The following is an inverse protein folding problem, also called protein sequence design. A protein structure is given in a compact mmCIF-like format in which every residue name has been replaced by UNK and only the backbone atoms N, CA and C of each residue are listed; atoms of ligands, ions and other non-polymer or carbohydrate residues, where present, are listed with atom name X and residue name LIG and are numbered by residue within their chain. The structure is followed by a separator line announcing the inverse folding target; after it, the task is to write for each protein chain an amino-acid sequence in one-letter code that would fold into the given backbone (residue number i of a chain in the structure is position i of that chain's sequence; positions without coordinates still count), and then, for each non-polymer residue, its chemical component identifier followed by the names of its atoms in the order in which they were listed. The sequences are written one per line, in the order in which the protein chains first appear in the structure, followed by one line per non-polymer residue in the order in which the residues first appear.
data_IF_814552835748
#
_entry.id   IF_814552835748
#
_cell.length_a   1.000
_cell.length_b   1.000
_cell.length_c   1.000
_cell.angle_alpha   90.00
_cell.angle_beta   90.00
_cell.angle_gamma   90.00
#
_symmetry.space_group_name_H-M   'P 1'
#
loop_
_entity.id
_entity.type
_entity.pdbx_description
1 polymer ?
#
# COMPACT_ATOMS: atom_id res chain seq x y z
N UNK A 1 18.88 33.90 57.35
CA UNK A 1 18.04 32.36 56.35
C UNK A 1 17.86 32.92 55.09
N UNK A 2 18.45 32.01 53.98
CA UNK A 2 18.30 32.49 52.73
C UNK A 2 17.52 31.15 52.05
N UNK A 3 16.37 31.67 51.50
CA UNK A 3 15.45 30.87 51.04
C UNK A 3 16.10 30.82 49.20
N UNK A 4 16.44 29.71 49.25
CA UNK A 4 16.20 29.43 47.59
C UNK A 4 14.93 29.09 46.82
N UNK A 5 14.77 29.92 46.00
CA UNK A 5 13.80 30.19 44.86
C UNK A 5 14.05 28.62 43.67
N UNK A 6 13.67 27.64 43.73
CA UNK A 6 14.28 26.71 42.31
C UNK A 6 12.88 26.73 41.80
N UNK A 7 13.14 27.65 40.30
CA UNK A 7 12.32 27.64 39.29
C UNK A 7 12.23 26.10 38.75
N UNK A 8 11.20 25.88 38.70
CA UNK A 8 10.76 24.61 38.07
C UNK A 8 10.98 24.72 36.44
N UNK A 9 11.20 24.51 35.02
CA UNK A 9 11.29 24.80 33.87
C UNK A 9 10.54 23.60 33.48
N UNK A 10 9.21 24.19 33.32
CA UNK A 10 8.34 23.27 32.89
C UNK A 10 8.87 23.05 31.08
N UNK A 11 8.93 22.05 30.46
CA UNK A 11 9.07 21.76 29.12
C UNK A 11 7.63 21.13 29.05
N UNK A 12 7.12 22.51 28.45
CA UNK A 12 5.58 22.02 27.30
C UNK A 12 6.08 21.37 26.26
N UNK A 13 6.03 19.93 26.50
CA UNK A 13 6.50 19.07 25.28
C UNK A 13 5.21 19.48 24.13
N UNK A 14 6.28 19.60 23.11
CA UNK A 14 5.13 20.47 21.59
C UNK A 14 4.71 19.47 21.25
N UNK A 15 3.36 19.22 21.01
CA UNK A 15 2.65 18.29 20.24
C UNK A 15 3.14 17.95 18.77
N UNK A 16 3.69 16.94 18.73
CA UNK A 16 4.34 16.26 17.66
C UNK A 16 3.30 16.86 16.58
N UNK A 17 3.34 17.37 15.94
CA UNK A 17 2.84 17.63 14.49
C UNK A 17 2.68 16.80 13.51
N UNK A 18 1.79 15.54 14.13
CA UNK A 18 1.13 14.59 13.28
C UNK A 18 1.04 15.25 11.62
N UNK A 19 0.78 14.81 10.81
CA UNK A 19 0.55 15.15 9.16
C UNK A 19 -0.57 14.60 9.21
N UNK A 20 -1.53 15.13 10.22
CA UNK A 20 -3.41 14.53 9.92
C UNK A 20 -4.20 15.20 8.87
N UNK A 21 -3.40 16.59 8.35
CA UNK A 21 -3.83 17.38 7.12
C UNK A 21 -3.41 16.39 5.85
N UNK A 22 -2.40 15.80 5.97
CA UNK A 22 -1.90 14.79 4.82
C UNK A 22 -2.80 13.60 4.93
N UNK A 23 -3.21 13.00 5.81
CA UNK A 23 -3.69 11.89 6.54
C UNK A 23 -5.74 11.94 6.44
N UNK A 24 -6.07 13.11 6.27
CA UNK A 24 -7.25 13.53 5.98
C UNK A 24 -7.32 14.10 4.81
N UNK A 25 -6.20 14.19 3.76
CA UNK A 25 -6.01 14.79 2.09
C UNK A 25 -6.23 13.55 1.49
N UNK A 26 -5.77 12.05 1.58
CA UNK A 26 -5.71 10.81 1.05
C UNK A 26 -6.12 9.57 2.36
N UNK A 27 -7.39 9.89 2.56
CA UNK A 27 -7.97 8.75 3.67
C UNK A 27 -7.58 7.58 3.19
N UNK A 28 -7.68 7.01 1.81
CA UNK A 28 -7.70 5.51 1.18
C UNK A 28 -6.54 5.95 0.02
N UNK A 29 -5.99 4.57 0.05
CA UNK A 29 -5.08 4.41 -1.46
C UNK A 29 -6.05 4.21 -2.53
N UNK A 30 -6.26 4.22 -3.45
CA UNK A 30 -7.07 4.06 -4.37
C UNK A 30 -5.79 3.52 -5.60
N UNK A 31 -6.50 2.44 -6.52
CA UNK A 31 -5.55 2.29 -7.53
C UNK A 31 -5.49 3.07 -8.52
N UNK A 32 -4.82 4.06 -9.83
CA UNK A 32 -4.93 4.88 -10.44
C UNK A 32 -6.07 4.23 -11.28
N UNK A 33 -6.08 2.95 -12.01
CA UNK A 33 -6.89 2.38 -12.90
C UNK A 33 -7.44 1.36 -12.18
N UNK A 34 -8.69 0.68 -12.19
CA UNK A 34 -8.96 -0.37 -11.65
C UNK A 34 -8.59 -1.79 -12.61
N UNK A 35 -8.38 -2.72 -11.88
CA UNK A 35 -8.17 -4.07 -12.40
C UNK A 35 -8.98 -4.21 -13.88
N UNK A 36 -8.75 -5.15 -14.99
CA UNK A 36 -9.39 -4.71 -16.03
C UNK A 36 -9.14 -6.67 -16.35
N UNK A 37 -9.77 -7.51 -16.55
CA UNK A 37 -9.63 -8.89 -17.37
C UNK A 37 -9.11 -8.86 -18.57
N UNK A 38 -7.49 -9.21 -18.52
CA UNK A 38 -7.09 -9.21 -20.07
C UNK A 38 -7.63 -10.26 -20.77
N UNK A 39 -7.09 -11.56 -20.26
CA UNK A 39 -7.40 -12.31 -20.58
C UNK A 39 -8.17 -13.64 -19.72
N UNK A 40 -8.83 -14.74 -19.73
CA UNK A 40 -10.01 -15.29 -18.90
C UNK A 40 -8.97 -16.02 -17.88
N UNK A 41 -9.00 -15.10 -16.49
CA UNK A 41 -8.55 -15.32 -14.92
C UNK A 41 -7.12 -14.96 -14.86
N UNK A 42 -6.52 -13.90 -16.19
CA UNK A 42 -6.13 -12.93 -15.63
C UNK A 42 -6.35 -11.66 -15.33
N UNK A 43 -6.11 -10.54 -14.56
CA UNK A 43 -6.19 -9.06 -14.61
C UNK A 43 -5.45 -8.56 -14.46
N UNK A 44 -5.32 -7.23 -14.80
CA UNK A 44 -4.29 -6.24 -14.78
C UNK A 44 -4.64 -4.78 -14.66
N UNK A 45 -4.46 -4.36 -13.68
CA UNK A 45 -4.26 -2.94 -13.24
C UNK A 45 -3.36 -2.06 -13.32
N UNK A 46 -3.53 -1.07 -14.22
CA UNK A 46 -2.83 -0.29 -15.31
C UNK A 46 -2.40 0.81 -14.23
N UNK A 47 -0.35 0.72 -14.66
CA UNK A 47 -0.06 2.10 -13.37
C UNK A 47 0.24 3.80 -14.14
N UNK A 48 0.35 4.43 -13.78
CA UNK A 48 0.52 5.31 -14.62
C UNK A 48 1.35 5.86 -15.52
N UNK A 49 1.33 6.27 -16.23
CA UNK A 49 3.04 6.64 -17.13
C UNK A 49 3.68 7.63 -16.40
N UNK A 50 4.40 8.18 -15.46
CA UNK A 50 4.37 9.00 -15.00
C UNK A 50 5.03 8.64 -13.27
N UNK A 51 6.09 9.67 -12.79
CA UNK A 51 6.99 9.66 -11.49
C UNK A 51 5.40 8.61 -10.79
N UNK A 52 6.46 8.71 -9.18
CA UNK A 52 5.11 8.07 -7.99
C UNK A 52 4.40 9.73 -7.93
N UNK A 53 3.41 9.65 -7.90
CA UNK A 53 2.44 11.20 -6.85
C UNK A 53 1.58 11.00 -6.27
N UNK A 54 0.75 11.51 -5.45
CA UNK A 54 -0.33 11.79 -4.51
C UNK A 54 -1.70 11.10 -5.58
N UNK A 55 -2.07 12.14 -7.09
CA UNK A 55 -2.57 11.79 -7.68
C UNK A 55 -2.63 10.70 -8.56
N UNK A 56 -2.08 9.81 -8.44
CA UNK A 56 -1.81 8.47 -8.83
C UNK A 56 -1.27 7.00 -7.59
N UNK A 57 -1.52 7.48 -6.43
CA UNK A 57 -1.75 6.79 -5.61
C UNK A 57 0.28 6.07 -5.49
N UNK A 58 0.79 6.50 -6.28
CA UNK A 58 2.11 5.59 -6.30
C UNK A 58 1.92 4.58 -7.26
N UNK A 59 1.21 4.77 -7.95
CA UNK A 59 0.58 3.64 -9.00
C UNK A 59 1.47 3.87 -10.09
N UNK A 60 2.32 3.69 -10.39
CA UNK A 60 3.24 3.83 -11.18
C UNK A 60 4.15 2.33 -12.44
N UNK A 61 3.21 1.38 -11.97
CA UNK A 61 3.71 -0.07 -12.25
C UNK A 61 2.18 -0.54 -12.47
N UNK A 62 2.43 -1.69 -13.17
CA UNK A 62 1.20 -2.48 -13.88
C UNK A 62 1.17 -3.64 -13.04
N UNK A 63 -0.33 -3.91 -11.63
CA UNK A 63 -0.51 -4.69 -10.88
C UNK A 63 -0.92 -6.24 -11.58
N UNK A 64 -1.05 -6.92 -11.64
CA UNK A 64 -1.70 -8.16 -11.83
C UNK A 64 -1.87 -8.96 -10.81
N UNK A 65 -2.86 -10.17 -11.21
CA UNK A 65 -3.16 -11.15 -10.42
C UNK A 65 -3.88 -11.96 -11.44
N UNK A 66 -3.75 -13.33 -10.81
CA UNK A 66 -4.11 -14.70 -11.85
C UNK A 66 -4.96 -15.47 -10.61
N UNK A 67 -6.29 -15.42 -11.38
CA UNK A 67 -6.64 -16.43 -10.71
C UNK A 67 -6.79 -18.69 -10.96
N UNK A 68 -6.35 -18.87 -10.00
CA UNK A 68 -6.47 -20.37 -10.39
C UNK A 68 -7.64 -21.24 -9.68
N UNK A 69 -7.59 -22.48 -9.92
CA UNK A 69 -8.27 -23.20 -9.28
C UNK A 69 -8.03 -22.97 -7.63
N UNK A 70 -6.77 -22.93 -6.94
CA UNK A 70 -6.04 -23.11 -5.57
C UNK A 70 -6.02 -21.68 -5.71
N UNK A 71 -6.33 -20.81 -5.25
CA UNK A 71 -5.88 -19.34 -4.95
C UNK A 71 -5.54 -18.20 -6.36
N UNK A 72 -5.18 -17.52 -5.61
CA UNK A 72 -4.88 -15.84 -6.36
C UNK A 72 -3.23 -16.09 -6.56
N UNK A 73 -2.54 -16.02 -7.68
CA UNK A 73 -1.28 -15.25 -7.93
C UNK A 73 -1.24 -13.78 -8.01
N UNK A 74 -0.54 -13.62 -7.08
CA UNK A 74 -0.32 -11.49 -7.77
C UNK A 74 1.03 -11.19 -8.04
N UNK A 75 1.26 -10.46 -9.14
CA UNK A 75 2.57 -9.79 -10.21
C UNK A 75 2.48 -8.53 -9.96
N UNK A 76 3.72 -8.63 -8.72
CA UNK A 76 4.08 -7.12 -8.53
C UNK A 76 3.39 -6.64 -7.13
N UNK A 77 3.85 -6.91 -6.07
CA UNK A 77 3.17 -6.43 -4.45
C UNK A 77 2.89 -4.87 -4.24
N UNK A 78 3.25 -4.01 -5.27
CA UNK A 78 3.20 -2.09 -5.29
C UNK A 78 3.86 -1.67 -4.71
N UNK A 79 3.80 -0.14 -4.93
CA UNK A 79 4.50 0.51 -4.20
C UNK A 79 4.65 1.09 -3.04
N UNK A 80 3.20 0.77 -1.88
CA UNK A 80 3.26 0.81 -0.77
C UNK A 80 1.87 -0.37 -0.32
N UNK A 81 2.15 -0.17 1.06
CA UNK A 81 1.57 -0.93 1.80
C UNK A 81 -0.23 -0.70 1.53
N UNK A 82 -0.39 0.67 1.47
CA UNK A 82 -1.93 1.22 0.90
C UNK A 82 -1.83 0.61 -0.28
N UNK A 83 -1.01 0.66 -1.27
CA UNK A 83 -1.47 0.36 -2.78
C UNK A 83 -1.55 -1.21 -2.82
N UNK A 84 -1.35 -2.11 -2.11
CA UNK A 84 -1.06 -3.44 -1.97
C UNK A 84 -2.50 -3.78 -1.29
N UNK A 85 -2.81 -3.20 -0.43
CA UNK A 85 -4.23 -3.14 0.39
C UNK A 85 -5.19 -2.64 -0.14
N UNK A 86 -5.31 -1.99 -1.36
CA UNK A 86 -6.13 -1.73 -2.34
C UNK A 86 -6.69 -2.81 -3.85
N UNK A 87 -5.63 -3.19 -4.02
CA UNK A 87 -4.98 -4.27 -4.97
C UNK A 87 -5.99 -5.91 -4.21
N UNK A 88 -5.53 -5.66 -3.25
CA UNK A 88 -6.36 -7.26 -2.49
C UNK A 88 -7.62 -6.79 -2.64
N UNK A 89 -8.23 -5.37 -1.94
CA UNK A 89 -9.55 -5.61 -2.20
C UNK A 89 -10.28 -5.64 -3.45
N UNK A 90 -9.46 -5.32 -4.46
CA UNK A 90 -9.72 -5.42 -5.81
C UNK A 90 -9.99 -6.69 -6.41
N UNK A 91 -9.12 -7.63 -5.89
CA UNK A 91 -8.88 -9.34 -5.95
C UNK A 91 -10.47 -9.46 -4.96
N UNK A 92 -10.73 -9.32 -4.01
CA UNK A 92 -12.06 -9.28 -3.42
C UNK A 92 -13.20 -9.43 -4.02
N UNK A 93 -13.23 -8.11 -5.28
CA UNK A 93 -14.52 -8.19 -5.78
C UNK A 93 -14.83 -9.30 -6.74
N UNK A 94 -13.41 -9.81 -7.42
CA UNK A 94 -13.50 -10.69 -8.42
C UNK A 94 -13.66 -12.29 -7.63
N UNK A 95 -13.02 -12.61 -6.72
CA UNK A 95 -13.02 -13.91 -5.95
C UNK A 95 -13.09 -14.13 -4.89
N UNK A 96 -13.61 -15.03 -3.94
CA UNK A 96 -13.35 -15.04 -2.84
C UNK A 96 -12.34 -16.11 -2.54
N UNK A 97 -11.24 -16.46 -3.62
CA UNK A 97 -10.12 -17.68 -3.19
C UNK A 97 -8.93 -16.45 -2.61
N UNK A 98 -8.33 -17.19 -1.87
CA UNK A 98 -7.39 -16.42 -1.02
C UNK A 98 -5.95 -16.23 -2.06
N UNK A 99 -5.56 -15.12 -1.80
CA UNK A 99 -4.33 -15.02 -2.35
C UNK A 99 -3.16 -15.88 -1.32
N UNK A 100 -2.06 -16.32 -2.46
CA UNK A 100 -1.16 -18.00 -1.76
C UNK A 100 0.34 -17.50 -2.43
N UNK A 101 0.34 -16.37 -3.42
CA UNK A 101 1.86 -16.28 -3.44
C UNK A 101 1.69 -14.26 -4.03
N UNK A 102 2.83 -13.86 -3.90
CA UNK A 102 3.31 -12.87 -4.78
C UNK A 102 4.62 -12.57 -5.27
N UNK A 103 4.38 -12.41 -6.50
CA UNK A 103 5.64 -12.51 -7.30
C UNK A 103 6.34 -11.20 -7.81
N UNK A 104 7.48 -10.92 -7.73
CA UNK A 104 7.84 -9.39 -7.85
C UNK A 104 8.54 -9.77 -9.16
N UNK A 105 8.58 -8.83 -10.24
CA UNK A 105 9.48 -8.70 -11.35
C UNK A 105 10.89 -7.95 -11.41
N UNK A 106 10.93 -7.25 -10.23
CA UNK A 106 12.27 -6.98 -9.60
C UNK A 106 12.14 -6.76 -8.94
N UNK A 107 13.72 -5.71 -7.84
CA UNK A 107 13.43 -5.64 -6.82
C UNK A 107 13.72 -3.54 -6.92
N UNK A 108 12.81 -3.48 -7.51
CA UNK A 108 12.43 -2.04 -7.24
C UNK A 108 11.01 -1.58 -6.63
N UNK A 109 10.91 -0.27 -5.69
CA UNK A 109 10.23 0.12 -5.10
C UNK A 109 9.17 -0.04 -5.73
N UNK A 110 8.53 -0.02 -6.82
CA UNK A 110 6.83 -0.15 -7.27
C UNK A 110 6.80 -1.41 -7.41
N UNK A 111 7.74 -2.19 -7.43
CA UNK A 111 7.49 -3.62 -7.19
C UNK A 111 6.99 -4.64 -5.94
N UNK A 112 7.84 -3.84 -5.06
CA UNK A 112 8.11 -4.56 -4.04
C UNK A 112 7.72 -3.75 -2.63
N UNK A 113 7.75 -2.32 -2.51
CA UNK A 113 6.97 -2.19 -1.36
C UNK A 113 5.90 -2.39 -0.46
N UNK A 114 5.04 -2.68 -1.40
CA UNK A 114 3.68 -3.26 -0.82
C UNK A 114 4.08 -4.57 -0.23
N UNK A 115 5.16 -5.35 -0.18
CA UNK A 115 5.73 -6.77 0.10
C UNK A 115 4.99 -6.85 1.81
N UNK A 116 5.54 -5.42 2.95
CA UNK A 116 4.63 -5.54 4.12
C UNK A 116 3.41 -5.81 4.25
N UNK A 117 2.35 -5.61 3.68
CA UNK A 117 1.48 -5.73 3.58
C UNK A 117 0.67 -7.35 3.10
N UNK A 118 1.62 -7.89 2.09
CA UNK A 118 1.57 -9.20 1.92
C UNK A 118 1.47 -9.94 2.90
N UNK A 119 3.12 -10.15 3.30
CA UNK A 119 3.74 -11.05 4.39
C UNK A 119 2.60 -10.67 5.82
N UNK A 120 2.40 -9.43 6.55
CA UNK A 120 1.36 -9.68 7.77
C UNK A 120 0.68 -10.10 7.38
N UNK A 121 -0.67 -10.55 5.75
CA UNK A 121 -1.44 -11.26 5.99
C UNK A 121 -0.63 -13.29 5.46
N UNK A 122 0.55 -13.29 5.94
CA UNK A 122 0.65 -14.70 5.93
C UNK A 122 0.87 -15.18 4.50
N UNK A 123 0.88 -14.38 3.67
CA UNK A 123 1.21 -15.06 2.25
C UNK A 123 2.72 -14.90 1.65
N UNK A 124 3.15 -16.09 1.12
CA UNK A 124 4.37 -15.71 0.55
C UNK A 124 4.69 -14.77 -0.92
N UNK A 125 5.92 -14.73 -0.81
CA UNK A 125 6.54 -13.43 -1.68
C UNK A 125 8.13 -14.14 -1.94
#
# INVERSE_FOLDING_TARGET
MRTLLVAGLVLAGMPALANEEIADKYPQSELYDAPVEFIPGVWTAIGATAPPTYENAGHNNNLSFVVTDEGVVVVNGGASVRLAAALHEEIRKVTDLPVKLVINENGQGHAMLGNAYWADQGIDI
#
